data_IF_701063966032
#
_entry.id   IF_701063966032
#
_cell.length_a   1.000
_cell.length_b   1.000
_cell.length_c   1.000
_cell.angle_alpha   90.00
_cell.angle_beta   90.00
_cell.angle_gamma   90.00
#
_symmetry.space_group_name_H-M   'P 1'
#
loop_
_entity.id
_entity.type
_entity.pdbx_description
1 polymer ?
#
# COMPACT_ATOMS: atom_id res chain seq x y z
N UNK A 1 18.16 -21.42 -10.12
CA UNK A 1 17.90 -19.46 -10.29
C UNK A 1 16.64 -20.07 -10.47
N UNK A 2 16.61 -19.01 -8.65
CA UNK A 2 15.19 -18.95 -8.44
C UNK A 2 14.16 -17.84 -9.16
N UNK A 3 13.59 -18.20 -10.46
CA UNK A 3 13.12 -16.94 -10.98
C UNK A 3 11.80 -16.06 -10.22
N UNK A 4 11.48 -16.81 -9.42
CA UNK A 4 10.27 -16.84 -9.02
C UNK A 4 10.51 -15.87 -7.33
N UNK A 5 11.12 -15.37 -7.06
CA UNK A 5 11.77 -14.65 -5.45
C UNK A 5 12.10 -13.22 -6.04
N UNK A 6 12.12 -13.02 -7.23
CA UNK A 6 12.24 -11.18 -7.27
C UNK A 6 10.63 -10.41 -7.39
N UNK A 7 11.43 -9.57 -8.30
CA UNK A 7 9.67 -8.80 -9.16
C UNK A 7 10.09 -8.82 -10.63
N UNK A 8 8.74 -9.10 -11.31
CA UNK A 8 8.74 -8.08 -12.85
C UNK A 8 8.52 -6.98 -12.66
N UNK A 9 8.36 -5.73 -13.51
CA UNK A 9 8.04 -4.74 -13.72
C UNK A 9 7.40 -4.49 -15.25
N UNK A 10 6.38 -4.13 -15.44
CA UNK A 10 5.38 -5.02 -16.71
C UNK A 10 5.68 -3.31 -17.39
N UNK A 11 6.72 -2.21 -17.62
CA UNK A 11 6.04 -1.32 -18.21
C UNK A 11 6.55 -0.30 -17.00
N UNK A 12 6.31 0.99 -17.14
CA UNK A 12 6.49 1.92 -16.00
C UNK A 12 5.47 1.85 -14.87
N UNK A 13 4.23 1.18 -15.02
CA UNK A 13 3.45 1.16 -13.86
C UNK A 13 3.03 0.03 -13.23
N UNK A 14 3.29 -1.41 -13.51
CA UNK A 14 2.59 -2.73 -12.75
C UNK A 14 4.16 -2.99 -12.77
N UNK A 15 4.04 -3.20 -11.11
CA UNK A 15 5.09 -4.34 -10.83
C UNK A 15 4.29 -5.15 -10.57
N UNK A 16 5.28 -6.75 -10.17
CA UNK A 16 4.35 -8.40 -10.35
C UNK A 16 5.41 -8.66 -9.17
N UNK A 17 5.04 -9.11 -8.06
CA UNK A 17 6.25 -9.71 -6.53
C UNK A 17 5.95 -11.25 -6.65
N UNK A 18 7.30 -11.61 -6.68
CA UNK A 18 7.03 -13.24 -7.00
C UNK A 18 6.97 -13.27 -5.19
N UNK A 19 7.55 -14.71 -4.87
CA UNK A 19 8.24 -15.14 -3.49
C UNK A 19 8.63 -14.36 -2.72
N UNK A 20 8.39 -13.39 -2.04
CA UNK A 20 9.65 -12.48 -1.47
C UNK A 20 8.88 -11.74 -0.31
N UNK A 21 9.19 -11.22 0.53
CA UNK A 21 8.70 -10.00 1.67
C UNK A 21 7.37 -10.01 1.15
N UNK A 22 6.79 -9.42 0.27
CA UNK A 22 5.93 -8.85 -0.35
C UNK A 22 4.80 -9.88 -0.61
N UNK A 23 5.15 -11.45 -0.59
CA UNK A 23 4.40 -12.74 -1.14
C UNK A 23 3.72 -11.92 -2.81
N UNK A 24 3.43 -13.02 -3.10
CA UNK A 24 2.76 -12.96 -4.60
C UNK A 24 2.10 -11.56 -5.08
N UNK A 25 2.68 -10.15 -4.44
CA UNK A 25 1.99 -8.95 -4.73
C UNK A 25 1.80 -7.94 -5.77
N UNK A 26 0.86 -7.18 -6.20
CA UNK A 26 0.69 -6.42 -7.27
C UNK A 26 0.92 -5.16 -6.84
N UNK A 27 1.40 -3.89 -7.71
CA UNK A 27 1.50 -3.01 -7.65
C UNK A 27 0.88 -2.13 -9.19
N UNK A 28 -0.08 -1.45 -8.94
CA UNK A 28 -0.40 -0.59 -10.24
C UNK A 28 -0.61 0.39 -9.79
N UNK A 29 0.76 1.67 -10.78
CA UNK A 29 0.67 3.58 -10.12
C UNK A 29 -0.37 3.57 -11.41
N UNK A 30 -1.08 4.65 -10.71
CA UNK A 30 -2.49 5.51 -11.45
C UNK A 30 -1.64 6.87 -10.70
N UNK A 31 -2.62 7.88 -11.59
CA UNK A 31 -2.57 9.19 -11.23
C UNK A 31 -3.58 9.30 -10.42
N UNK A 32 -4.61 9.08 -10.06
CA UNK A 32 -5.87 9.41 -9.02
C UNK A 32 -5.66 8.35 -7.80
N UNK A 33 -5.19 7.63 -7.86
CA UNK A 33 -5.09 6.55 -6.64
C UNK A 33 -3.53 6.39 -6.31
N UNK A 34 -2.98 6.55 -6.77
CA UNK A 34 -0.99 6.46 -6.34
C UNK A 34 -1.37 5.07 -6.85
N UNK A 35 -0.33 4.03 -6.04
CA UNK A 35 -0.43 2.56 -6.00
C UNK A 35 -2.03 1.87 -5.75
N UNK A 36 -2.24 1.42 -6.54
CA UNK A 36 -3.26 0.38 -6.19
C UNK A 36 -2.30 -1.01 -6.24
N UNK A 37 -2.73 -1.30 -4.63
CA UNK A 37 -1.59 -2.74 -4.34
C UNK A 37 -2.77 -3.51 -4.16
N UNK A 38 -2.36 -5.01 -4.31
CA UNK A 38 -3.31 -6.15 -4.00
C UNK A 38 -2.40 -7.26 -4.08
N UNK A 39 -2.93 -8.48 -3.19
CA UNK A 39 -2.44 -10.13 -3.41
C UNK A 39 -2.67 -10.89 -4.02
N UNK A 40 -2.12 -11.78 -4.43
CA UNK A 40 -2.40 -12.56 -5.20
C UNK A 40 -2.83 -14.29 -4.80
N UNK A 41 -3.99 -14.75 -5.03
CA UNK A 41 -4.67 -15.93 -4.32
C UNK A 41 -3.25 -17.26 -4.62
N UNK A 42 -1.79 -16.99 -4.14
CA UNK A 42 -1.09 -18.13 -4.43
C UNK A 42 -0.07 -18.24 -2.77
N UNK A 43 -0.02 -19.53 -2.56
CA UNK A 43 0.72 -20.16 -1.58
C UNK A 43 1.96 -19.69 -1.54
N UNK A 44 2.69 -18.91 -0.37
CA UNK A 44 3.59 -18.45 -0.73
C UNK A 44 4.65 -19.02 0.84
N UNK A 45 5.55 -19.24 1.08
CA UNK A 45 6.43 -19.74 2.36
C UNK A 45 5.82 -20.89 2.97
N UNK A 46 5.20 -21.67 2.56
CA UNK A 46 4.23 -22.96 3.11
C UNK A 46 3.24 -22.31 3.26
N UNK A 47 2.23 -21.27 3.13
CA UNK A 47 0.92 -21.13 3.98
C UNK A 47 0.01 -20.43 2.91
N UNK A 48 -0.87 -20.36 3.14
CA UNK A 48 -2.02 -18.86 2.57
C UNK A 48 -1.51 -17.67 3.44
N UNK A 49 -1.58 -17.27 2.81
CA UNK A 49 -1.54 -15.19 3.30
C UNK A 49 -2.70 -14.38 2.92
N UNK A 50 -3.25 -14.33 3.82
CA UNK A 50 -4.24 -13.06 3.74
C UNK A 50 -4.42 -12.39 2.56
N UNK A 51 -5.83 -12.23 1.53
CA UNK A 51 -5.93 -11.47 0.69
C UNK A 51 -5.34 -10.13 1.21
N UNK A 52 -5.32 -8.85 0.17
CA UNK A 52 -5.52 -7.19 1.09
C UNK A 52 -5.96 -6.68 -0.51
N UNK A 53 -6.01 -5.55 -0.14
CA UNK A 53 -6.65 -4.68 -1.69
C UNK A 53 -6.33 -2.78 -0.99
N UNK A 54 -5.29 -2.55 -1.28
CA UNK A 54 -5.19 -1.25 -0.66
C UNK A 54 -4.52 0.03 -1.51
N UNK A 55 -5.36 1.17 -1.57
CA UNK A 55 -4.82 2.45 -2.16
C UNK A 55 -3.37 3.59 -1.76
N UNK A 56 -2.61 3.48 -1.79
CA UNK A 56 -1.67 4.96 -1.30
C UNK A 56 -1.11 5.60 -2.19
N UNK A 57 0.00 6.46 -1.82
CA UNK A 57 0.46 7.42 -2.69
C UNK A 57 2.36 6.79 -2.82
N UNK A 58 2.23 6.26 -2.42
CA UNK A 58 3.98 5.42 -1.81
C UNK A 58 4.11 3.98 -2.07
N UNK A 59 2.55 3.24 -2.56
CA UNK A 59 2.32 1.74 -2.34
C UNK A 59 3.17 0.95 -1.02
N UNK A 60 2.94 1.41 -0.23
CA UNK A 60 2.64 1.05 1.24
C UNK A 60 1.61 1.13 2.27
N UNK A 61 1.41 0.14 3.17
CA UNK A 61 0.12 0.23 4.21
C UNK A 61 -0.16 1.55 4.80
N UNK A 62 0.64 2.02 5.39
CA UNK A 62 1.16 3.05 6.28
C UNK A 62 0.28 4.17 6.00
N UNK A 63 0.40 4.47 4.63
CA UNK A 63 0.10 6.07 3.79
C UNK A 63 -1.18 5.37 2.99
N UNK A 64 -2.11 4.26 3.60
CA UNK A 64 -3.02 3.75 2.78
C UNK A 64 -4.53 4.92 3.03
N UNK A 65 -5.44 4.98 2.23
CA UNK A 65 -6.08 5.68 2.11
C UNK A 65 -7.59 4.95 1.49
N UNK A 66 -7.38 3.99 1.48
CA UNK A 66 -8.71 3.15 1.21
C UNK A 66 -7.67 1.53 1.66
N UNK A 67 -8.53 0.68 2.26
CA UNK A 67 -7.76 -0.59 2.39
C UNK A 67 -9.41 -2.00 2.68
N UNK A 68 -8.96 -3.25 1.79
CA UNK A 68 -10.20 -4.20 2.21
C UNK A 68 -9.40 -5.59 2.12
N UNK A 69 -9.50 -6.71 2.90
CA UNK A 69 -8.97 -7.57 2.72
C UNK A 69 -7.63 -7.34 4.29
N UNK A 70 -6.58 -8.28 5.04
CA UNK A 70 -6.37 -9.00 5.90
C UNK A 70 -5.24 -8.74 6.06
N UNK A 71 -4.33 -8.41 7.68
CA UNK A 71 -4.42 -8.31 8.64
C UNK A 71 -3.95 -6.98 9.30
N UNK A 72 -4.60 -6.27 9.18
CA UNK A 72 -4.44 -5.32 10.18
C UNK A 72 -5.34 -4.94 11.13
N UNK A 73 -5.53 -4.25 12.41
CA UNK A 73 -6.49 -4.01 12.89
C UNK A 73 -7.81 -2.95 12.61
N UNK A 74 -8.96 -3.52 13.18
CA UNK A 74 -10.26 -2.53 13.23
C UNK A 74 -9.49 -0.90 13.42
N UNK A 75 -8.42 -0.72 13.71
CA UNK A 75 -7.87 0.67 13.65
C UNK A 75 -7.48 1.34 12.50
N UNK A 76 -6.97 0.15 11.52
CA UNK A 76 -5.88 0.40 9.96
C UNK A 76 -6.87 0.95 9.13
N UNK A 77 -8.57 0.25 8.97
CA UNK A 77 -9.76 0.68 8.31
C UNK A 77 -9.94 2.06 9.05
N UNK A 78 -10.08 2.27 9.82
CA UNK A 78 -10.31 3.48 10.40
C UNK A 78 -9.35 4.56 9.77
N UNK A 79 -8.29 3.79 10.40
CA UNK A 79 -7.23 5.14 9.82
C UNK A 79 -7.09 5.48 8.20
N UNK A 80 -7.18 4.29 7.80
CA UNK A 80 -7.51 4.51 6.13
C UNK A 80 -8.37 5.44 5.79
N UNK A 81 -9.78 5.78 6.48
CA UNK A 81 -10.70 6.70 5.70
C UNK A 81 -10.58 7.65 6.42
N UNK A 82 -10.03 7.81 7.97
CA UNK A 82 -9.32 9.51 8.39
C UNK A 82 -8.40 9.98 7.85
N UNK A 83 -7.04 9.42 7.02
CA UNK A 83 -6.35 9.37 6.11
C UNK A 83 -6.93 9.76 5.05
N UNK A 84 -8.09 9.24 4.21
CA UNK A 84 -8.96 9.74 2.80
C UNK A 84 -9.78 11.29 3.35
N UNK A 85 -10.19 11.28 4.45
CA UNK A 85 -10.82 12.45 4.74
C UNK A 85 -9.93 13.54 5.40
N UNK A 86 -8.92 13.48 5.55
CA UNK A 86 -7.92 14.44 5.74
C UNK A 86 -6.71 15.05 5.07
N UNK A 87 -6.27 14.16 3.85
CA UNK A 87 -5.44 14.40 3.37
C UNK A 87 -5.83 13.84 1.60
N UNK A 88 -7.04 13.47 1.39
CA UNK A 88 -7.52 12.93 0.09
C UNK A 88 -7.10 11.50 -0.22
N UNK A 89 -7.04 11.94 -1.63
CA UNK A 89 -6.54 10.44 -2.12
C UNK A 89 -5.19 11.07 -3.27
N UNK A 90 -4.02 10.00 -3.31
CA UNK A 90 -2.45 9.85 -3.82
C UNK A 90 -2.17 11.37 -2.90
N UNK A 91 -2.01 12.06 -2.13
CA UNK A 91 -1.73 13.18 -1.60
C UNK A 91 -0.29 13.26 -1.12
N UNK A 92 0.86 13.90 -1.69
CA UNK A 92 2.31 14.33 -1.35
C UNK A 92 2.90 14.12 0.03
N UNK A 93 3.43 13.21 -0.05
CA UNK A 93 4.17 12.32 1.78
C UNK A 93 5.40 12.43 1.67
N UNK A 94 6.09 13.32 0.55
CA UNK A 94 7.59 13.43 1.12
C UNK A 94 7.95 14.57 2.18
N UNK A 95 9.21 13.59 3.18
CA UNK A 95 8.97 14.79 4.49
C UNK A 95 10.21 15.73 3.89
N UNK A 96 10.67 15.42 2.74
CA UNK A 96 11.40 17.02 2.35
C UNK A 96 11.50 18.09 1.72
N UNK A 97 10.16 17.65 0.84
CA UNK A 97 9.59 18.22 -0.39
C UNK A 97 7.77 18.75 0.22
N UNK A 98 7.40 18.49 1.01
CA UNK A 98 6.19 18.72 1.69
C UNK A 98 5.52 20.33 2.13
N UNK A 99 5.34 20.58 1.07
CA UNK A 99 4.94 22.03 1.49
C UNK A 99 3.78 22.51 1.86
N UNK A 100 2.58 21.14 1.75
CA UNK A 100 1.34 21.07 2.53
C UNK A 100 1.35 20.65 4.00
N UNK A 101 2.39 19.84 4.58
CA UNK A 101 2.38 19.53 5.92
C UNK A 101 1.89 18.44 5.84
N UNK A 102 1.50 17.27 4.83
CA UNK A 102 0.49 16.32 4.75
C UNK A 102 1.35 14.92 5.43
N UNK A 103 2.48 15.04 5.72
CA UNK A 103 3.82 14.06 6.05
C UNK A 103 3.53 14.17 7.82
N UNK A 104 3.60 15.02 8.28
CA UNK A 104 3.20 15.67 9.51
C UNK A 104 1.81 15.17 10.04
N UNK A 105 0.81 15.77 9.26
CA UNK A 105 -0.84 15.41 9.39
C UNK A 105 -0.76 13.66 9.30
N UNK A 106 0.04 12.81 8.38
CA UNK A 106 -0.41 11.79 8.51
C UNK A 106 0.52 10.57 9.28
N UNK A 107 1.68 11.32 10.04
CA UNK A 107 2.04 10.97 11.50
C UNK A 107 0.94 11.34 12.22
N UNK A 108 0.35 12.31 12.56
CA UNK A 108 -0.52 12.35 13.72
C UNK A 108 -1.33 11.30 13.26
N UNK A 109 -2.46 11.11 12.47
CA UNK A 109 -3.42 10.36 12.28
C UNK A 109 -2.71 8.92 12.59
N UNK A 110 -1.60 8.79 12.06
CA UNK A 110 -1.12 6.87 12.83
C UNK A 110 -0.95 7.04 14.43
N UNK A 111 -1.03 7.87 15.00
CA UNK A 111 -0.96 7.45 15.86
C UNK A 111 -2.17 8.01 17.11
N UNK A 112 -2.91 8.64 16.23
CA UNK A 112 -4.50 9.20 17.06
C UNK A 112 -5.59 7.90 17.11
N UNK A 113 -5.27 6.50 17.41
CA UNK A 113 -5.91 5.17 17.56
C UNK A 113 -4.63 4.49 18.23
#
# INVERSE_FOLDING_TARGET
MNLLTGHIKLGKKITVYGRNAMHWGVNIRTQKFGYICFRLPFRCFGRWYPLYLYFSPNATPWASTFMLGKKHSREDWALSRLRRMRLGHNFEYDSEFDENGNYKELYRINNSL
#
